data_IF_362691894801
#
_entry.id   IF_362691894801
#
_cell.length_a   1.000
_cell.length_b   1.000
_cell.length_c   1.000
_cell.angle_alpha   90.00
_cell.angle_beta   90.00
_cell.angle_gamma   90.00
#
_symmetry.space_group_name_H-M   'P 1'
#
loop_
_entity.id
_entity.type
_entity.pdbx_description
1 polymer ?
#
# COMPACT_ATOMS: atom_id res chain seq x y z
N UNK A 1 -15.54 1.32 3.64
CA UNK A 1 -14.73 2.95 3.13
C UNK A 1 -15.68 4.34 3.67
N UNK A 2 -15.41 5.30 3.89
CA UNK A 2 -16.15 6.35 4.70
C UNK A 2 -16.18 7.07 3.44
N UNK A 3 -16.27 6.73 2.30
CA UNK A 3 -16.70 7.59 0.81
C UNK A 3 -17.63 8.48 1.00
N UNK A 4 -18.80 8.92 2.19
CA UNK A 4 -19.33 10.06 2.20
C UNK A 4 -18.12 11.76 2.81
N UNK A 5 -17.67 10.96 4.14
CA UNK A 5 -16.46 11.88 4.38
C UNK A 5 -15.09 12.26 3.73
N UNK A 6 -14.60 11.65 2.77
CA UNK A 6 -14.30 11.63 2.01
C UNK A 6 -13.96 13.02 0.76
N UNK A 7 -15.39 12.45 0.62
CA UNK A 7 -16.61 12.85 -0.93
C UNK A 7 -16.28 14.90 -0.16
N UNK A 8 -17.06 14.99 1.07
CA UNK A 8 -17.44 16.29 1.60
C UNK A 8 -16.31 17.10 2.06
N UNK A 9 -15.33 16.10 2.26
CA UNK A 9 -13.60 17.28 2.74
C UNK A 9 -13.38 17.45 1.05
N UNK A 10 -13.35 16.83 0.22
CA UNK A 10 -12.68 17.35 -1.14
C UNK A 10 -13.62 18.13 -1.57
N UNK A 11 -14.62 18.38 -1.72
CA UNK A 11 -15.31 19.49 -2.01
C UNK A 11 -15.92 20.26 -0.90
N UNK A 12 -15.69 20.35 -0.20
CA UNK A 12 -15.44 21.55 1.19
C UNK A 12 -14.67 22.18 0.60
N UNK A 13 -13.45 21.75 0.42
CA UNK A 13 -11.55 22.10 -0.06
C UNK A 13 -12.16 23.06 -1.06
N UNK A 14 -13.00 22.53 -2.38
CA UNK A 14 -12.98 22.97 -3.43
C UNK A 14 -13.79 24.58 -3.53
N UNK A 15 -14.89 24.26 -2.22
CA UNK A 15 -15.99 25.43 -2.42
C UNK A 15 -14.87 26.42 -1.21
N UNK A 16 -13.80 26.05 -0.47
CA UNK A 16 -13.21 27.21 0.16
C UNK A 16 -12.17 27.39 -0.84
N UNK A 17 -11.52 27.01 -1.47
CA UNK A 17 -10.75 27.60 -2.64
C UNK A 17 -10.82 28.36 -3.73
N UNK A 18 -12.46 28.78 -4.39
CA UNK A 18 -12.92 29.38 -4.43
C UNK A 18 -13.18 30.48 -4.05
N UNK A 19 -14.15 30.46 -3.26
CA UNK A 19 -14.41 31.92 -1.90
C UNK A 19 -12.59 32.99 -1.90
N UNK A 20 -11.56 31.68 -1.67
CA UNK A 20 -10.73 32.44 -1.10
C UNK A 20 -10.01 33.22 -2.45
N UNK A 21 -10.04 32.35 -3.62
CA UNK A 21 -9.77 33.29 -4.51
C UNK A 21 -10.43 34.50 -5.34
N UNK A 22 -11.67 34.44 -4.87
CA UNK A 22 -12.62 35.67 -4.49
C UNK A 22 -12.05 36.75 -3.53
N UNK A 23 -11.40 36.48 -2.52
CA UNK A 23 -10.74 37.40 -1.85
C UNK A 23 -11.83 37.42 -0.44
N UNK A 24 -12.95 36.56 -0.73
CA UNK A 24 -14.45 36.92 0.34
C UNK A 24 -14.10 36.25 1.98
N UNK A 25 -14.38 36.84 3.20
CA UNK A 25 -14.58 36.50 4.26
C UNK A 25 -15.72 35.32 3.91
N UNK A 26 -16.15 34.64 4.94
CA UNK A 26 -17.87 33.63 4.47
C UNK A 26 -18.62 34.22 4.76
N UNK A 27 -19.14 35.80 5.42
CA UNK A 27 -20.22 36.57 5.86
C UNK A 27 -20.14 37.05 3.93
N UNK A 28 -18.59 37.80 3.94
CA UNK A 28 -18.85 38.67 2.55
C UNK A 28 -19.37 37.83 1.44
N UNK A 29 -19.15 36.28 1.19
CA UNK A 29 -19.34 35.55 0.36
C UNK A 29 -21.01 35.17 0.50
N UNK A 30 -21.67 35.04 1.63
CA UNK A 30 -23.10 34.69 1.76
C UNK A 30 -23.60 36.06 1.77
N UNK A 31 -23.19 37.55 1.94
CA UNK A 31 -24.02 38.38 1.61
C UNK A 31 -23.78 38.98 0.02
N UNK A 32 -22.70 38.39 -0.93
CA UNK A 32 -22.61 38.86 -2.44
C UNK A 32 -23.61 38.03 -3.20
N UNK A 33 -23.93 36.72 -2.73
CA UNK A 33 -24.36 35.86 -3.01
C UNK A 33 -26.30 35.62 -2.74
N UNK A 34 -26.78 36.34 -2.03
CA UNK A 34 -27.95 36.22 -1.12
C UNK A 34 -29.23 35.73 -2.43
N UNK A 35 -29.06 36.75 -3.01
CA UNK A 35 -30.20 36.43 -4.13
C UNK A 35 -30.09 35.32 -4.79
N UNK A 36 -28.78 34.81 -5.23
CA UNK A 36 -28.68 33.51 -5.60
C UNK A 36 -28.67 32.21 -5.10
N UNK A 37 -28.54 32.18 -3.77
CA UNK A 37 -28.10 30.99 -3.27
C UNK A 37 -28.99 31.28 -1.85
N UNK A 38 -29.77 30.38 -0.78
CA UNK A 38 -29.99 30.65 0.24
C UNK A 38 -28.49 29.75 1.09
N UNK A 39 -27.53 30.69 1.38
CA UNK A 39 -26.80 29.80 2.57
C UNK A 39 -26.33 30.99 3.41
N UNK A 40 -26.34 30.39 4.69
CA UNK A 40 -25.81 31.25 5.80
C UNK A 40 -24.41 31.19 6.06
N UNK A 41 -23.70 31.68 6.70
CA UNK A 41 -21.94 31.70 7.10
C UNK A 41 -21.92 30.48 7.87
N UNK A 42 -22.49 29.83 8.61
CA UNK A 42 -22.44 28.68 9.35
C UNK A 42 -22.66 27.07 8.47
N UNK A 43 -23.33 27.47 7.96
CA UNK A 43 -23.83 26.17 6.71
C UNK A 43 -22.32 26.56 5.66
N UNK A 44 -22.32 27.61 5.37
CA UNK A 44 -21.35 27.45 4.41
C UNK A 44 -20.10 26.54 5.34
N UNK A 45 -20.03 27.82 6.48
CA UNK A 45 -18.47 26.81 7.66
C UNK A 45 -18.51 25.16 7.40
N UNK A 46 -19.92 25.03 7.53
CA UNK A 46 -20.05 23.10 7.56
C UNK A 46 -19.79 22.41 6.44
N UNK A 47 -20.07 23.36 5.32
CA UNK A 47 -19.45 22.82 3.74
C UNK A 47 -18.17 22.73 3.67
N UNK A 48 -17.27 24.04 3.63
CA UNK A 48 -15.79 24.21 3.79
C UNK A 48 -14.96 23.68 4.62
N UNK A 49 -15.81 22.96 5.89
CA UNK A 49 -14.88 21.83 6.70
C UNK A 49 -15.49 19.89 6.08
N UNK A 50 -16.18 20.13 5.08
CA UNK A 50 -16.36 19.12 4.85
C UNK A 50 -17.70 18.14 6.26
N UNK A 51 -17.91 19.03 7.06
CA UNK A 51 -19.01 18.51 8.17
C UNK A 51 -20.49 18.37 7.63
N UNK A 52 -20.77 16.84 7.91
CA UNK A 52 -22.25 16.43 7.47
C UNK A 52 -23.08 16.36 9.00
N UNK A 53 -23.93 16.88 9.01
CA UNK A 53 -24.89 17.21 9.95
C UNK A 53 -25.76 15.80 9.82
N UNK A 54 -25.75 14.40 10.32
CA UNK A 54 -27.29 13.49 9.74
C UNK A 54 -28.57 14.04 9.99
N UNK A 55 -28.47 14.95 11.51
CA UNK A 55 -30.22 15.55 11.58
C UNK A 55 -30.52 16.66 10.67
N UNK A 56 -29.46 17.59 10.60
CA UNK A 56 -29.69 18.54 9.95
C UNK A 56 -29.98 18.70 8.57
N UNK A 57 -28.59 17.89 8.12
CA UNK A 57 -28.58 18.13 6.80
C UNK A 57 -28.28 16.51 6.22
N UNK A 58 -28.99 15.69 5.90
CA UNK A 58 -28.00 14.31 5.82
C UNK A 58 -27.80 14.17 4.37
N UNK A 59 -27.97 15.07 3.51
CA UNK A 59 -27.03 15.21 2.22
C UNK A 59 -26.11 16.40 2.32
N UNK A 60 -24.81 16.21 2.40
CA UNK A 60 -23.87 17.45 2.39
C UNK A 60 -24.39 18.19 1.68
N UNK A 61 -24.38 18.09 0.46
CA UNK A 61 -25.04 19.17 -0.50
C UNK A 61 -26.49 18.83 -0.90
N UNK A 62 -26.73 19.98 -1.30
CA UNK A 62 -28.50 19.91 -2.03
C UNK A 62 -27.90 20.23 -3.88
N UNK A 63 -28.79 19.90 -4.48
CA UNK A 63 -29.12 19.90 -6.31
C UNK A 63 -28.54 21.67 -6.25
N UNK A 64 -29.43 22.17 -5.73
CA UNK A 64 -28.97 23.70 -5.86
C UNK A 64 -27.73 23.94 -5.57
N UNK A 65 -27.11 23.75 -4.33
CA UNK A 65 -25.63 23.83 -4.19
C UNK A 65 -24.23 23.52 -5.37
N UNK A 66 -25.22 22.17 -5.74
CA UNK A 66 -24.19 21.73 -6.96
C UNK A 66 -24.31 22.15 -8.55
N UNK A 67 -25.48 23.05 -8.35
CA UNK A 67 -25.99 24.03 -9.78
C UNK A 67 -25.73 25.37 -9.54
N UNK A 68 -25.47 26.14 -8.30
CA UNK A 68 -25.22 27.44 -8.07
C UNK A 68 -23.59 27.27 -7.83
N UNK A 69 -22.43 26.25 -7.20
CA UNK A 69 -20.90 25.93 -7.41
C UNK A 69 -20.57 25.76 -8.82
N UNK A 70 -21.06 24.75 -9.56
CA UNK A 70 -20.64 24.25 -10.92
C UNK A 70 -20.88 26.06 -11.31
N UNK A 71 -21.97 26.09 -11.51
CA UNK A 71 -21.97 27.43 -12.64
C UNK A 71 -20.97 28.51 -12.25
N UNK A 72 -20.81 28.90 -10.25
CA UNK A 72 -20.12 29.81 -10.59
C UNK A 72 -18.68 29.59 -10.47
N UNK A 73 -17.80 28.70 -10.88
CA UNK A 73 -16.80 28.23 -11.06
C UNK A 73 -17.10 27.90 -12.69
N UNK A 74 -18.20 27.73 -13.68
CA UNK A 74 -17.44 27.54 -14.88
C UNK A 74 -17.05 26.15 -15.28
N UNK A 75 -17.52 24.80 -14.37
CA UNK A 75 -17.27 23.90 -14.43
C UNK A 75 -18.53 22.87 -14.71
N UNK A 76 -18.24 21.30 -15.08
CA UNK A 76 -19.41 20.93 -15.11
C UNK A 76 -20.01 20.47 -13.51
N UNK A 77 -20.75 19.47 -13.62
CA UNK A 77 -21.73 19.15 -12.20
C UNK A 77 -20.65 18.09 -11.70
N UNK A 78 -20.21 17.11 -12.48
CA UNK A 78 -19.53 16.33 -12.41
C UNK A 78 -17.88 16.65 -12.07
N UNK A 79 -17.42 17.72 -12.95
CA UNK A 79 -15.95 17.97 -12.69
C UNK A 79 -16.50 18.56 -10.67
N UNK A 80 -17.24 19.43 -10.34
CA UNK A 80 -17.68 20.06 -9.15
C UNK A 80 -17.36 19.02 -7.84
N UNK A 81 -18.33 17.61 -8.38
CA UNK A 81 -18.19 16.62 -7.54
C UNK A 81 -17.09 15.79 -7.42
N UNK A 82 -16.17 15.47 -8.65
CA UNK A 82 -15.62 14.34 -8.33
C UNK A 82 -14.40 14.56 -8.68
N UNK A 83 -14.12 15.75 -9.48
CA UNK A 83 -12.97 16.49 -9.89
C UNK A 83 -12.79 16.53 -11.68
N UNK A 84 -11.47 17.42 -11.50
CA UNK A 84 -11.10 17.24 -13.38
C UNK A 84 -10.10 16.16 -13.64
N UNK A 85 -9.54 15.83 -14.73
CA UNK A 85 -9.27 14.28 -14.79
C UNK A 85 -8.00 13.92 -14.06
N UNK A 86 -7.21 15.47 -13.73
CA UNK A 86 -6.11 14.42 -12.84
C UNK A 86 -6.77 14.61 -11.16
N UNK A 87 -7.56 14.92 -11.03
CA UNK A 87 -8.02 15.23 -9.60
C UNK A 87 -9.24 13.87 -9.47
N UNK A 88 -9.84 13.28 -10.40
CA UNK A 88 -10.29 12.20 -10.90
C UNK A 88 -9.21 10.60 -10.71
N UNK A 89 -8.06 10.72 -11.09
CA UNK A 89 -7.25 10.01 -10.99
C UNK A 89 -6.38 9.50 -9.42
N UNK A 90 -6.62 11.08 -8.94
CA UNK A 90 -6.16 10.76 -7.22
C UNK A 90 -7.21 10.28 -6.77
N UNK A 91 -8.26 10.52 -6.75
CA UNK A 91 -9.53 9.96 -6.42
C UNK A 91 -9.63 8.38 -6.88
N UNK A 92 -9.62 8.40 -7.60
CA UNK A 92 -9.23 6.85 -7.69
C UNK A 92 -8.08 5.75 -7.28
N UNK A 93 -6.98 6.43 -7.60
CA UNK A 93 -5.79 5.98 -6.53
C UNK A 93 -6.38 6.10 -4.79
N UNK A 94 -7.10 6.87 -4.42
CA UNK A 94 -7.46 6.64 -3.39
C UNK A 94 -7.93 5.76 -2.87
N UNK A 95 -8.87 5.69 -3.30
CA UNK A 95 -10.22 4.32 -3.39
C UNK A 95 -9.78 2.79 -3.70
N UNK A 96 -8.83 2.92 -4.86
CA UNK A 96 -8.07 1.45 -5.00
C UNK A 96 -7.61 1.45 -3.39
N UNK A 97 -6.67 2.54 -3.08
CA UNK A 97 -5.43 1.82 -2.09
C UNK A 97 -6.18 2.00 -0.57
N UNK A 98 -7.63 2.59 -0.74
CA UNK A 98 -8.45 2.07 0.71
C UNK A 98 -9.04 0.58 0.20
N UNK A 99 -9.24 0.24 -0.72
CA UNK A 99 -9.60 -1.26 -0.83
C UNK A 99 -8.55 -2.23 -0.40
N UNK A 100 -7.34 -1.84 -1.24
CA UNK A 100 -6.32 -2.56 -0.68
C UNK A 100 -5.89 -2.84 0.85
N UNK A 101 -6.07 -1.92 1.35
CA UNK A 101 -5.65 -1.46 2.77
C UNK A 101 -6.56 -2.14 3.58
N UNK A 102 -7.87 -2.34 3.35
CA UNK A 102 -9.18 -3.10 3.89
C UNK A 102 -9.53 -3.30 5.29
N UNK A 103 -8.94 -1.71 5.97
CA UNK A 103 -8.94 -1.07 7.42
C UNK A 103 -7.76 -1.81 8.38
N UNK A 104 -7.05 -1.75 7.39
CA UNK A 104 -5.86 -2.10 7.93
C UNK A 104 -5.04 -1.79 9.32
N UNK A 105 -5.44 -2.86 10.61
CA UNK A 105 -5.52 -2.04 11.75
C UNK A 105 -3.18 -2.75 12.12
N UNK A 106 -2.78 -1.89 12.71
CA UNK A 106 -1.24 -2.10 13.37
C UNK A 106 -1.13 -1.38 14.38
N UNK A 107 0.22 -1.72 15.14
CA UNK A 107 0.96 -0.44 16.08
C UNK A 107 2.63 -0.26 15.30
N UNK A 108 3.11 0.79 15.66
CA UNK A 108 4.95 0.81 15.08
C UNK A 108 4.97 0.22 16.49
N UNK A 109 4.34 0.21 17.79
CA UNK A 109 4.81 -0.64 18.83
C UNK A 109 3.66 -1.20 19.35
N UNK A 110 3.93 -2.82 19.98
CA UNK A 110 3.08 -3.58 20.14
C UNK A 110 2.06 -3.24 21.71
N UNK A 111 2.88 -2.21 22.33
CA UNK A 111 2.18 -1.11 23.58
C UNK A 111 1.22 -0.82 23.12
N UNK A 112 1.30 0.00 21.88
CA UNK A 112 0.49 1.27 21.32
C UNK A 112 -1.22 0.19 21.47
N UNK A 113 -2.13 1.01 21.07
CA UNK A 113 -3.58 1.22 20.48
C UNK A 113 -3.28 0.79 19.07
N UNK A 114 -3.90 -0.27 18.45
CA UNK A 114 -3.65 -0.61 17.04
C UNK A 114 -4.62 0.31 16.02
N UNK A 115 -4.09 0.75 15.47
CA UNK A 115 -4.50 1.89 14.35
C UNK A 115 -4.71 1.70 12.72
N UNK A 116 -6.03 2.01 12.01
CA UNK A 116 -5.46 2.10 10.88
C UNK A 116 -4.53 2.65 10.30
N UNK A 117 -3.92 2.19 9.34
CA UNK A 117 -2.54 2.82 8.57
C UNK A 117 -2.95 3.32 7.59
N UNK A 118 -2.49 4.55 7.78
CA UNK A 118 -2.35 5.50 6.54
C UNK A 118 -1.15 5.10 5.20
N UNK A 119 -1.10 4.66 3.95
CA UNK A 119 -0.29 4.23 2.82
C UNK A 119 -0.31 5.58 2.29
N UNK A 120 0.07 6.77 2.94
CA UNK A 120 0.42 7.89 2.44
C UNK A 120 1.43 8.62 3.40
N UNK A 121 2.64 8.66 3.01
CA UNK A 121 3.61 10.05 3.52
C UNK A 121 3.02 11.24 3.95
N UNK A 122 2.56 11.48 4.73
CA UNK A 122 2.07 12.94 5.31
C UNK A 122 3.63 14.06 5.66
N UNK A 123 3.78 14.87 4.29
CA UNK A 123 5.04 15.68 4.64
C UNK A 123 4.36 16.80 5.75
N UNK A 124 3.82 17.09 6.57
CA UNK A 124 3.48 17.99 7.67
C UNK A 124 3.18 16.90 9.12
N UNK A 125 3.82 15.71 8.78
CA UNK A 125 3.90 14.80 10.24
C UNK A 125 4.56 15.55 11.15
N UNK A 126 4.04 15.04 12.56
CA UNK A 126 5.10 15.48 13.49
C UNK A 126 6.96 15.52 13.03
N UNK A 127 7.24 16.11 13.68
CA UNK A 127 8.88 16.21 13.38
C UNK A 127 9.52 15.22 13.07
N UNK A 128 9.56 14.30 14.31
CA UNK A 128 10.04 12.95 15.00
C UNK A 128 9.87 11.91 13.58
N UNK A 129 8.40 11.66 13.52
CA UNK A 129 7.90 10.64 12.52
C UNK A 129 8.47 10.86 10.70
N UNK A 130 8.29 12.56 10.70
CA UNK A 130 8.63 12.62 9.02
C UNK A 130 10.41 12.61 9.09
N UNK A 131 11.28 12.89 9.92
CA UNK A 131 12.59 12.39 9.94
C UNK A 131 13.14 11.47 9.87
N UNK A 132 12.68 10.33 10.89
CA UNK A 132 12.85 9.21 10.94
C UNK A 132 12.36 8.43 9.88
N UNK A 133 10.77 8.68 9.42
CA UNK A 133 10.18 7.95 7.99
C UNK A 133 11.27 8.37 6.87
N UNK A 134 11.66 9.45 6.56
CA UNK A 134 12.16 10.19 5.55
C UNK A 134 13.68 9.19 5.40
N UNK A 135 14.59 9.41 6.61
CA UNK A 135 15.82 8.57 6.58
C UNK A 135 15.63 7.04 6.48
N UNK A 136 14.56 6.46 6.56
CA UNK A 136 14.64 5.40 5.77
C UNK A 136 13.72 5.22 4.24
N UNK A 137 13.36 5.89 3.80
CA UNK A 137 13.01 5.90 2.70
C UNK A 137 13.85 6.78 1.73
N UNK A 138 15.51 6.80 2.12
CA UNK A 138 16.61 7.12 1.58
C UNK A 138 17.21 6.15 1.08
N UNK A 139 17.69 5.56 0.00
CA UNK A 139 18.75 4.98 -0.57
C UNK A 139 20.21 4.63 0.15
N UNK A 140 20.43 3.95 1.05
CA UNK A 140 21.59 4.31 1.79
C UNK A 140 23.04 3.79 0.45
N UNK A 141 22.90 3.72 -0.47
CA UNK A 141 23.88 2.77 -1.24
C UNK A 141 23.67 4.37 -2.95
N UNK A 142 22.36 4.60 -2.72
CA UNK A 142 22.48 6.33 -3.51
C UNK A 142 23.41 6.78 -3.36
N UNK A 143 24.70 7.57 -4.11
CA UNK A 143 25.65 8.72 -3.77
C UNK A 143 24.56 10.12 -3.73
N UNK A 144 23.40 10.32 -4.51
CA UNK A 144 22.94 11.22 -4.70
C UNK A 144 21.53 11.68 -3.58
N UNK A 145 21.41 10.55 -2.90
CA UNK A 145 20.70 10.51 -2.05
C UNK A 145 21.11 10.78 -0.73
N UNK A 146 22.35 10.49 -0.71
CA UNK A 146 23.74 10.09 0.58
C UNK A 146 23.58 11.44 1.37
N UNK A 147 23.73 12.88 1.09
CA UNK A 147 23.33 13.83 1.57
C UNK A 147 21.98 14.43 2.56
N UNK A 148 20.85 14.02 1.87
CA UNK A 148 19.55 13.85 2.45
C UNK A 148 18.85 12.98 3.70
N UNK A 149 19.82 12.05 3.08
CA UNK A 149 20.12 10.71 4.74
C UNK A 149 20.90 11.09 5.65
N UNK A 150 21.84 11.89 5.36
CA UNK A 150 22.64 12.27 6.71
C UNK A 150 21.68 13.56 6.94
N UNK A 151 21.34 14.58 6.32
CA UNK A 151 20.43 15.19 6.84
C UNK A 151 18.87 14.49 7.80
N UNK A 152 18.36 13.73 7.24
CA UNK A 152 17.32 13.19 8.20
C UNK A 152 18.34 12.45 9.15
N UNK A 153 18.35 11.89 9.18
CA UNK A 153 19.30 11.02 10.46
C UNK A 153 20.20 11.51 11.78
N UNK A 154 20.64 12.39 10.94
CA UNK A 154 21.02 13.64 11.94
C UNK A 154 20.16 14.49 12.65
N UNK A 155 19.00 14.52 12.40
CA UNK A 155 17.94 15.87 12.94
C UNK A 155 17.20 14.49 13.93
N UNK A 156 16.67 13.24 13.07
CA UNK A 156 16.06 12.29 13.82
C UNK A 156 16.70 11.53 15.28
N UNK A 157 18.23 11.72 15.23
CA UNK A 157 18.99 10.72 16.12
C UNK A 157 19.35 11.93 17.07
N UNK A 158 19.49 13.06 17.14
CA UNK A 158 19.81 14.00 17.59
C UNK A 158 18.45 15.06 18.66
N UNK A 159 17.41 14.73 17.65
CA UNK A 159 16.22 16.10 18.35
C UNK A 159 16.01 16.20 19.23
N UNK A 160 16.01 15.14 20.50
CA UNK A 160 16.26 14.82 21.81
C UNK A 160 17.18 15.34 23.05
N UNK A 161 18.21 15.87 22.05
CA UNK A 161 19.33 16.65 22.82
C UNK A 161 19.71 18.01 22.91
N UNK A 162 19.44 18.47 24.45
CA UNK A 162 20.05 19.46 24.92
C UNK A 162 20.97 20.39 23.87
N UNK A 163 21.77 20.18 22.67
CA UNK A 163 22.50 20.59 21.72
C UNK A 163 22.28 20.51 20.59
N UNK A 164 21.03 20.41 20.46
CA UNK A 164 20.23 20.45 18.33
C UNK A 164 19.76 21.76 18.59
N UNK A 165 20.48 22.59 17.30
CA UNK A 165 20.29 23.96 16.93
C UNK A 165 18.55 23.23 16.39
N UNK A 166 17.61 23.88 16.95
CA UNK A 166 16.28 24.02 16.19
C UNK A 166 16.04 24.98 15.42
N UNK A 167 17.10 25.79 15.10
CA UNK A 167 16.90 27.20 14.47
C UNK A 167 16.55 26.73 12.52
N UNK A 168 18.00 25.57 12.21
CA UNK A 168 17.94 24.99 11.02
C UNK A 168 16.73 23.70 10.14
N UNK A 169 15.56 23.31 11.46
CA UNK A 169 14.92 22.56 11.08
C UNK A 169 13.48 22.45 10.02
N UNK A 170 13.07 23.93 10.11
CA UNK A 170 12.26 23.93 9.21
C UNK A 170 12.80 24.53 7.91
N UNK A 171 14.29 24.86 7.34
CA UNK A 171 14.77 24.46 6.33
C UNK A 171 15.21 23.09 5.58
N UNK A 172 15.78 22.63 6.50
CA UNK A 172 15.91 20.77 6.21
C UNK A 172 14.95 20.17 5.94
N UNK A 173 13.98 20.51 7.01
CA UNK A 173 12.48 19.62 6.68
C UNK A 173 12.29 20.32 5.19
N UNK A 174 12.40 21.12 4.54
CA UNK A 174 11.54 21.65 3.23
C UNK A 174 12.53 21.06 2.20
N UNK A 175 13.74 20.97 2.01
CA UNK A 175 14.99 20.41 1.40
C UNK A 175 14.38 18.88 1.12
N UNK A 176 14.33 18.13 2.40
CA UNK A 176 13.55 16.82 2.72
C UNK A 176 12.44 16.50 2.01
N UNK A 177 11.76 17.48 2.27
CA UNK A 177 10.31 17.38 2.25
C UNK A 177 9.93 17.30 0.11
N UNK A 178 11.31 18.41 -0.67
CA UNK A 178 10.66 18.63 -1.71
C UNK A 178 11.50 17.17 -2.51
N UNK A 179 12.58 16.57 -2.18
CA UNK A 179 13.28 15.49 -2.37
C UNK A 179 12.07 14.34 -2.64
N UNK A 180 11.62 14.07 -1.44
CA UNK A 180 10.77 13.07 -1.04
C UNK A 180 9.75 13.48 -2.75
N UNK A 181 8.88 14.38 -2.44
CA UNK A 181 7.57 14.52 -3.01
C UNK A 181 7.82 14.37 -4.72
N UNK A 182 9.28 15.10 -4.80
CA UNK A 182 10.07 14.76 -6.41
C UNK A 182 10.38 12.80 -6.92
N UNK A 183 10.24 12.10 -6.05
CA UNK A 183 10.00 10.64 -6.13
C UNK A 183 8.67 10.40 -6.56
N UNK A 184 7.57 11.11 -5.63
CA UNK A 184 5.99 10.44 -5.80
C UNK A 184 5.31 12.04 -5.52
N UNK A 185 4.31 12.53 -6.11
CA UNK A 185 3.60 13.28 -6.04
C UNK A 185 2.31 12.99 -5.27
N UNK A 186 2.15 11.91 -5.15
CA UNK A 186 0.70 11.18 -4.36
C UNK A 186 1.14 10.74 -3.47
N UNK A 187 1.91 9.90 -2.96
CA UNK A 187 2.55 9.46 -1.73
C UNK A 187 3.23 10.16 -1.02
N UNK A 188 4.08 11.04 -0.98
CA UNK A 188 4.76 12.15 -0.61
C UNK A 188 3.89 13.32 -0.59
N UNK A 189 2.60 13.55 -0.14
CA UNK A 189 1.74 14.35 0.03
C UNK A 189 0.87 14.26 1.00
N UNK A 190 0.86 15.83 1.99
CA UNK A 190 0.09 16.50 2.72
C UNK A 190 -1.71 16.21 2.62
N UNK A 191 -1.69 16.77 1.11
CA UNK A 191 -3.11 16.85 0.64
C UNK A 191 -4.18 15.12 0.33
N UNK A 192 -2.87 14.59 -0.14
CA UNK A 192 -3.28 12.99 -0.39
C UNK A 192 -3.44 12.62 0.38
N UNK A 193 -2.69 12.30 1.70
CA UNK A 193 -3.19 11.94 3.14
C UNK A 193 -3.70 12.42 3.88
N UNK A 194 -4.19 13.53 3.99
CA UNK A 194 -5.34 13.82 4.93
C UNK A 194 -6.51 13.28 3.88
N UNK A 195 -7.06 13.50 2.81
CA UNK A 195 -8.06 13.01 2.14
C UNK A 195 -8.10 11.15 2.05
N UNK A 196 -6.71 10.49 2.14
CA UNK A 196 -7.04 9.12 2.55
C UNK A 196 -7.28 9.13 4.20
N UNK A 197 -7.17 9.69 4.91
CA UNK A 197 -7.84 9.72 6.58
C UNK A 197 -8.91 9.59 6.48
N UNK A 198 -9.70 10.48 5.42
CA UNK A 198 -11.12 10.49 5.42
C UNK A 198 -11.74 9.25 4.73
N UNK A 199 -11.10 8.69 4.34
CA UNK A 199 -11.75 7.15 3.87
C UNK A 199 -11.57 6.24 5.09
N UNK A 200 -10.73 6.22 5.87
CA UNK A 200 -10.43 5.52 6.73
C UNK A 200 -12.02 5.38 8.01
N UNK A 201 -12.27 3.62 7.93
CA UNK A 201 -13.35 3.68 9.06
C UNK A 201 -13.43 2.53 9.64
N UNK A 202 -11.82 1.83 9.23
CA UNK A 202 -11.37 0.82 10.62
C UNK A 202 -12.02 -0.63 10.12
N UNK A 203 -13.42 -0.65 9.31
CA UNK A 203 -13.82 -1.76 8.60
C UNK A 203 -12.88 -2.98 7.53
N UNK A 204 -12.76 -3.82 7.62
CA UNK A 204 -12.40 -4.99 6.74
C UNK A 204 -13.57 -5.75 6.40
N UNK A 205 -13.94 -4.88 4.72
CA UNK A 205 -14.99 -5.30 4.05
C UNK A 205 -14.39 -6.06 2.61
N UNK A 206 -13.53 -5.96 2.68
CA UNK A 206 -12.73 -6.01 1.46
C UNK A 206 -11.30 -7.36 1.15
N UNK A 207 -11.59 -8.38 1.91
CA UNK A 207 -10.78 -9.12 1.98
C UNK A 207 -10.48 -9.70 0.94
N UNK A 208 -10.91 -10.17 -0.04
CA UNK A 208 -11.16 -10.91 -1.67
C UNK A 208 -10.21 -10.01 -2.73
N UNK A 209 -11.08 -8.33 -2.41
CA UNK A 209 -10.65 -7.87 -3.44
C UNK A 209 -8.74 -7.11 -3.15
N UNK A 210 -8.70 -6.67 -1.79
CA UNK A 210 -7.24 -6.90 -1.06
C UNK A 210 -6.39 -8.08 -1.77
N UNK A 211 -6.91 -8.98 -1.41
CA UNK A 211 -5.97 -10.34 -1.75
C UNK A 211 -5.92 -10.20 -3.33
N UNK A 212 -6.10 -9.89 -4.08
CA UNK A 212 -6.64 -9.71 -5.76
C UNK A 212 -5.69 -8.41 -6.18
N UNK A 213 -5.92 -7.65 -5.35
CA UNK A 213 -4.90 -6.32 -5.83
C UNK A 213 -3.80 -6.60 -5.36
N UNK A 214 -3.41 -7.14 -4.26
CA UNK A 214 -1.91 -7.49 -3.78
C UNK A 214 -1.47 -8.61 -4.64
N UNK A 215 -1.83 -9.72 -5.37
CA UNK A 215 -1.77 -10.86 -6.42
C UNK A 215 -1.11 -9.80 -7.19
N UNK A 216 -1.52 -8.64 -7.62
CA UNK A 216 -1.12 -8.15 -8.96
C UNK A 216 0.19 -7.01 -8.68
N UNK A 217 0.12 -6.59 -7.72
CA UNK A 217 1.10 -5.44 -7.14
C UNK A 217 2.88 -6.40 -7.41
N UNK A 218 2.39 -7.98 -7.35
CA UNK A 218 3.78 -8.93 -7.08
C UNK A 218 4.06 -8.76 -9.05
N UNK A 219 3.51 -8.40 -9.49
CA UNK A 219 3.90 -8.43 -11.05
C UNK A 219 5.06 -7.18 -11.19
N UNK A 220 5.57 -6.34 -10.11
CA UNK A 220 6.56 -5.90 -9.91
C UNK A 220 7.64 -7.04 -9.47
N UNK A 221 8.58 -7.22 -10.69
CA UNK A 221 9.80 -8.19 -9.81
C UNK A 221 10.54 -7.79 -8.66
N UNK A 222 11.03 -6.20 -8.55
CA UNK A 222 11.61 -5.43 -7.27
C UNK A 222 11.37 -5.77 -6.18
N UNK A 223 9.75 -5.20 -6.29
CA UNK A 223 9.15 -5.24 -5.12
C UNK A 223 8.28 -6.79 -4.36
N UNK A 224 8.16 -7.81 -5.01
CA UNK A 224 8.02 -9.24 -4.51
C UNK A 224 9.51 -9.82 -4.63
N UNK A 225 10.39 -9.28 -4.90
CA UNK A 225 11.19 -10.28 -4.48
C UNK A 225 12.20 -10.05 -3.03
N UNK A 226 11.97 -8.07 -3.05
CA UNK A 226 12.64 -8.14 -1.53
C UNK A 226 11.35 -7.84 -0.74
N UNK A 227 9.90 -8.20 -0.96
CA UNK A 227 9.31 -8.75 0.19
C UNK A 227 8.86 -9.83 0.17
N UNK A 228 9.25 -10.80 -0.52
CA UNK A 228 9.06 -12.33 -0.21
C UNK A 228 10.22 -12.73 0.48
N UNK A 229 11.27 -12.06 0.49
CA UNK A 229 12.57 -12.73 0.73
C UNK A 229 12.89 -11.82 2.63
N UNK A 230 12.06 -10.76 2.35
CA UNK A 230 11.77 -10.76 3.83
C UNK A 230 10.72 -11.35 4.42
N UNK A 231 9.26 -12.12 4.16
CA UNK A 231 8.84 -13.00 4.72
C UNK A 231 9.45 -14.38 4.74
N UNK A 232 10.04 -14.68 3.82
CA UNK A 232 11.23 -15.92 4.37
C UNK A 232 11.79 -15.63 5.32
N UNK A 233 12.56 -14.65 5.62
CA UNK A 233 13.54 -14.46 6.78
C UNK A 233 12.70 -14.35 7.92
N UNK A 234 11.87 -13.43 8.19
CA UNK A 234 11.09 -13.93 9.25
C UNK A 234 10.24 -14.57 9.52
N UNK A 235 9.60 -15.51 8.62
CA UNK A 235 9.08 -16.76 9.18
C UNK A 235 9.66 -18.06 8.84
N UNK A 236 10.47 -17.84 8.33
CA UNK A 236 11.42 -19.20 8.33
C UNK A 236 12.53 -19.83 8.83
N UNK A 237 13.68 -20.80 9.66
CA UNK A 237 14.08 -20.99 9.96
C UNK A 237 14.83 -22.05 9.17
N UNK A 238 16.52 -21.83 8.95
CA UNK A 238 17.37 -22.98 8.15
C UNK A 238 17.51 -23.65 9.43
N UNK A 239 18.01 -25.15 8.90
CA UNK A 239 18.17 -26.06 10.18
C UNK A 239 19.24 -27.06 8.92
N UNK A 240 20.14 -26.68 8.72
CA UNK A 240 21.32 -27.30 7.90
C UNK A 240 20.67 -26.75 6.73
N UNK A 241 20.75 -28.30 6.08
CA UNK A 241 19.90 -28.47 4.52
C UNK A 241 18.51 -28.14 4.21
N UNK A 242 17.65 -27.91 5.66
CA UNK A 242 16.47 -27.76 5.65
C UNK A 242 15.83 -26.62 6.09
N UNK A 243 14.72 -25.86 5.62
CA UNK A 243 14.30 -25.06 6.05
C UNK A 243 12.84 -25.33 6.74
N UNK A 244 12.49 -24.46 7.77
CA UNK A 244 11.20 -25.01 8.72
C UNK A 244 10.69 -23.82 9.05
N UNK A 245 9.43 -23.60 9.37
CA UNK A 245 8.66 -22.56 9.97
C UNK A 245 9.56 -22.18 11.57
N UNK A 246 9.39 -20.78 11.84
CA UNK A 246 9.74 -20.29 12.97
C UNK A 246 8.27 -20.69 13.92
N UNK A 247 9.16 -20.96 14.65
CA UNK A 247 8.03 -21.96 16.21
C UNK A 247 7.98 -20.55 17.25
N UNK A 248 8.34 -19.29 16.81
CA UNK A 248 7.67 -18.18 17.83
C UNK A 248 6.83 -17.45 16.83
N UNK A 249 6.54 -17.79 15.62
CA UNK A 249 5.16 -16.78 15.14
C UNK A 249 4.12 -17.08 15.55
N UNK A 250 2.95 -15.92 15.32
CA UNK A 250 1.07 -16.45 15.98
C UNK A 250 0.62 -16.27 14.60
N UNK A 251 1.24 -15.82 13.60
CA UNK A 251 0.80 -15.97 12.12
C UNK A 251 1.78 -16.14 10.81
N UNK A 252 1.47 -16.31 10.20
CA UNK A 252 2.38 -16.94 8.52
C UNK A 252 1.75 -16.30 7.59
N UNK A 253 2.06 -15.44 6.61
CA UNK A 253 1.84 -14.66 5.55
C UNK A 253 1.24 -15.62 4.36
N UNK A 254 2.03 -16.78 4.32
CA UNK A 254 1.60 -18.05 3.28
C UNK A 254 -0.02 -18.16 3.59
N UNK A 255 -0.54 -18.63 4.91
CA UNK A 255 -1.55 -18.98 5.23
C UNK A 255 -2.48 -17.90 4.94
N UNK A 256 -2.47 -16.83 5.46
CA UNK A 256 -2.91 -15.74 4.71
C UNK A 256 -3.52 -15.55 3.60
N UNK A 257 -2.23 -15.61 2.81
CA UNK A 257 -2.20 -15.51 1.09
C UNK A 257 -2.93 -16.83 0.51
N UNK A 258 -2.68 -17.69 0.94
CA UNK A 258 -3.81 -18.96 0.22
C UNK A 258 -4.97 -18.78 0.97
N UNK A 259 -5.65 -18.48 2.09
CA UNK A 259 -6.73 -18.58 2.27
C UNK A 259 -7.64 -17.39 1.69
N UNK A 260 -7.05 -16.42 0.97
CA UNK A 260 -7.29 -15.11 1.34
C UNK A 260 -7.67 -14.22 2.54
N UNK A 261 -6.91 -14.43 3.85
CA UNK A 261 -7.48 -14.03 4.78
C UNK A 261 -6.22 -13.03 4.89
N UNK A 262 -6.77 -12.19 6.01
CA UNK A 262 -6.16 -11.25 7.19
C UNK A 262 -5.60 -9.48 6.07
N UNK A 263 -4.86 -9.26 6.85
CA UNK A 263 -4.68 -7.96 7.00
C UNK A 263 -3.55 -7.29 6.04
N UNK A 264 -3.10 -8.32 4.81
CA UNK A 264 -1.92 -8.63 4.15
C UNK A 264 -0.83 -7.11 3.62
N UNK A 265 -1.86 -5.95 3.66
CA UNK A 265 -1.19 -4.65 3.21
C UNK A 265 -1.11 -4.16 4.01
N UNK A 266 -0.91 -3.90 5.30
CA UNK A 266 -0.20 -3.57 6.05
C UNK A 266 1.15 -4.20 6.69
N UNK A 267 1.51 -5.69 6.15
CA UNK A 267 2.52 -6.11 6.49
C UNK A 267 3.65 -5.56 4.67
N UNK A 268 3.16 -5.49 3.92
CA UNK A 268 3.53 -5.40 2.94
C UNK A 268 4.35 -3.91 2.69
N UNK A 269 3.61 -2.20 3.01
CA UNK A 269 3.69 -1.50 2.85
C UNK A 269 5.05 -1.28 4.98
N UNK A 270 4.75 -1.84 5.59
CA UNK A 270 5.55 -2.12 6.70
C UNK A 270 5.70 -0.31 7.48
N UNK A 271 4.40 0.06 7.50
CA UNK A 271 4.40 1.71 8.40
C UNK A 271 5.26 2.59 6.99
N UNK A 272 5.61 2.65 6.03
CA UNK A 272 6.36 2.94 5.23
C UNK A 272 8.23 3.14 5.52
N UNK A 273 7.95 2.01 6.17
CA UNK A 273 9.46 2.33 6.63
C UNK A 273 10.23 0.90 5.64
N UNK A 274 9.86 -0.25 5.61
CA UNK A 274 11.05 -0.73 4.43
C UNK A 274 10.22 -1.28 3.28
N UNK A 275 11.17 -0.86 2.41
CA UNK A 275 11.04 -0.64 0.87
C UNK A 275 9.45 -0.49 0.69
N UNK A 276 9.32 0.93 1.24
CA UNK A 276 8.04 1.63 1.09
C UNK A 276 8.02 1.82 -0.38
N UNK A 277 9.54 2.33 -1.00
CA UNK A 277 9.12 2.89 -2.26
C UNK A 277 9.19 2.33 -3.56
N UNK A 278 9.32 0.89 -3.22
CA UNK A 278 9.37 -0.45 -4.23
C UNK A 278 7.79 -0.60 -4.18
N UNK A 279 7.22 -0.35 -3.17
CA UNK A 279 5.84 -1.04 -2.73
C UNK A 279 4.90 0.66 -3.71
N UNK A 280 5.35 2.16 -3.63
CA UNK A 280 4.67 3.02 -4.27
C UNK A 280 4.93 2.71 -5.78
N UNK A 281 6.19 2.22 -6.13
CA UNK A 281 6.11 1.82 -7.70
C UNK A 281 5.58 0.95 -8.49
N UNK A 282 5.57 -0.43 -8.04
CA UNK A 282 4.72 -1.46 -8.03
C UNK A 282 3.36 -0.94 -7.87
N UNK A 283 2.22 -0.08 -7.05
CA UNK A 283 1.09 0.51 -7.19
C UNK A 283 1.32 1.05 -8.05
N UNK A 284 2.00 2.51 -8.65
CA UNK A 284 2.04 2.80 -9.67
C UNK A 284 1.85 2.47 -10.93
N UNK A 285 2.87 1.61 -10.84
CA UNK A 285 3.04 0.41 -12.50
C UNK A 285 1.53 -0.21 -12.50
N UNK A 286 1.46 -0.57 -11.70
CA UNK A 286 -0.19 -1.37 -11.84
C UNK A 286 -1.62 -0.65 -11.69
N UNK A 287 -1.28 0.36 -11.64
CA UNK A 287 -2.44 1.35 -11.61
C UNK A 287 -2.24 2.24 -12.77
N UNK A 288 -0.99 2.40 -13.63
CA UNK A 288 -0.73 2.98 -14.74
C UNK A 288 -1.09 1.83 -15.95
N UNK A 289 -1.21 0.70 -15.61
CA UNK A 289 -1.49 -0.41 -16.75
C UNK A 289 -3.03 -0.86 -16.83
N UNK A 290 -3.36 -0.16 -15.77
CA UNK A 290 -5.29 -0.56 -15.40
C UNK A 290 -5.83 0.54 -15.35
N UNK A 291 -5.90 1.87 -15.37
CA UNK A 291 -6.44 2.60 -15.11
C UNK A 291 -7.29 3.09 -15.50
N UNK A 292 -7.41 2.56 -17.49
CA UNK A 292 -8.27 2.53 -17.96
C UNK A 292 -9.32 2.21 -17.52
N UNK A 293 -9.31 0.52 -16.89
CA UNK A 293 -10.36 -0.30 -16.33
C UNK A 293 -10.92 0.34 -15.59
N UNK A 294 -10.29 0.64 -14.83
CA UNK A 294 -10.81 1.09 -13.55
C UNK A 294 -11.23 2.34 -13.46
N UNK A 295 -11.10 3.45 -14.56
CA UNK A 295 -12.22 4.27 -14.89
C UNK A 295 -13.00 4.39 -15.48
N UNK A 296 -13.08 3.24 -16.31
CA UNK A 296 -14.51 3.09 -16.80
C UNK A 296 -15.75 1.77 -16.12
N UNK A 297 -14.77 1.26 -15.23
CA UNK A 297 -15.53 0.66 -13.59
C UNK A 297 -16.30 1.77 -13.00
N UNK A 298 -15.58 2.64 -12.66
CA UNK A 298 -16.19 3.77 -11.76
C UNK A 298 -16.66 4.96 -12.72
N UNK A 299 -16.70 5.17 -14.07
CA UNK A 299 -17.58 5.76 -14.53
C UNK A 299 -18.85 5.36 -14.29
N UNK A 300 -19.09 4.37 -14.98
CA UNK A 300 -20.36 3.55 -14.93
C UNK A 300 -21.19 3.26 -13.67
N UNK A 301 -20.04 3.27 -12.10
CA UNK A 301 -20.66 2.27 -11.42
C UNK A 301 -20.90 3.67 -10.07
N UNK A 302 -20.02 4.80 -10.31
CA UNK A 302 -19.46 5.55 -9.55
C UNK A 302 -20.30 7.03 -9.60
N UNK A 303 -18.95 7.39 -10.81
CA UNK A 303 -19.13 9.37 -11.53
C UNK A 303 -20.44 9.34 -12.21
N UNK A 304 -21.04 8.28 -12.88
CA UNK A 304 -22.43 8.80 -13.21
C UNK A 304 -23.94 8.98 -12.23
N UNK A 305 -23.42 8.50 -10.56
CA UNK A 305 -24.45 9.05 -9.67
C UNK A 305 -24.70 10.33 -9.31
N UNK A 306 -25.94 10.50 -8.69
CA UNK A 306 -25.66 11.58 -8.16
C UNK A 306 -25.34 11.40 -6.42
N UNK A 307 -24.91 12.40 -5.88
CA UNK A 307 -24.94 12.24 -4.11
C UNK A 307 -25.69 12.13 -3.61
N UNK A 308 -26.87 11.75 -3.86
CA UNK A 308 -27.72 10.88 -2.88
C UNK A 308 -28.02 9.41 -3.27
N UNK A 309 -27.50 9.05 -3.99
CA UNK A 309 -27.16 7.44 -4.14
C UNK A 309 -25.84 6.76 -3.69
N UNK A 310 -24.90 8.20 -3.54
CA UNK A 310 -23.86 7.53 -3.31
C UNK A 310 -23.51 7.50 -1.16
N UNK A 311 -23.88 7.06 -1.03
CA UNK A 311 -23.74 6.18 0.79
C UNK A 311 -22.66 5.50 0.80
N UNK A 312 -22.00 5.47 1.95
CA UNK A 312 -20.78 4.23 2.30
C UNK A 312 -21.32 3.13 2.23
N UNK A 313 -22.64 3.05 2.25
CA UNK A 313 -23.14 1.41 2.16
C UNK A 313 -23.06 1.21 0.95
N UNK A 314 -24.02 2.14 -0.07
CA UNK A 314 -24.16 1.92 -1.40
C UNK A 314 -22.57 1.87 -1.99
N UNK A 315 -21.82 2.56 -1.52
CA UNK A 315 -20.38 2.79 -2.26
C UNK A 315 -19.62 0.99 -1.81
N UNK A 316 -19.51 0.70 -0.52
CA UNK A 316 -18.81 0.08 -0.40
C UNK A 316 -19.21 -1.47 -0.88
N UNK A 317 -21.14 -1.73 -1.15
CA UNK A 317 -21.71 -2.48 -2.24
C UNK A 317 -21.11 -2.48 -3.30
N UNK A 318 -20.75 -1.62 -3.82
CA UNK A 318 -20.54 -1.62 -5.59
C UNK A 318 -18.75 -2.30 -5.50
N UNK A 319 -17.83 -2.15 -4.39
CA UNK A 319 -16.78 -2.78 -4.42
C UNK A 319 -16.53 -4.23 -3.70
N UNK A 320 -17.53 -4.74 -3.53
CA UNK A 320 -18.02 -5.74 -2.99
C UNK A 320 -18.38 -6.74 -3.38
N UNK A 321 -19.18 -6.04 -4.69
CA UNK A 321 -20.12 -6.26 -5.81
C UNK A 321 -18.92 -7.74 -6.58
N UNK A 322 -20.01 -8.47 -7.12
CA UNK A 322 -19.33 -9.73 -8.03
C UNK A 322 -18.45 -9.01 -9.41
N UNK A 323 -19.20 -7.77 -10.00
CA UNK A 323 -18.77 -7.11 -11.13
C UNK A 323 -16.85 -6.71 -11.24
N UNK A 324 -17.13 -5.63 -9.66
CA UNK A 324 -15.48 -5.51 -9.29
C UNK A 324 -14.84 -6.29 -8.79
N UNK A 325 -15.22 -7.44 -8.16
CA UNK A 325 -14.42 -8.90 -8.19
C UNK A 325 -13.88 -9.62 -9.26
N UNK A 326 -15.04 -9.39 -10.56
CA UNK A 326 -14.25 -10.55 -11.73
C UNK A 326 -13.40 -8.93 -12.73
N UNK A 327 -13.60 -8.15 -11.93
CA UNK A 327 -12.62 -6.78 -13.17
C UNK A 327 -11.44 -7.31 -12.41
N UNK A 328 -11.08 -7.23 -11.38
CA UNK A 328 -10.32 -7.47 -10.62
C UNK A 328 -9.02 -8.67 -10.54
N UNK A 329 -10.37 -9.61 -11.17
CA UNK A 329 -9.65 -11.32 -11.59
C UNK A 329 -9.04 -11.14 -13.06
N UNK A 330 -9.57 -10.24 -14.09
CA UNK A 330 -9.71 -10.46 -14.92
C UNK A 330 -8.02 -9.57 -15.37
N UNK A 331 -8.04 -8.21 -14.72
CA UNK A 331 -6.49 -7.61 -14.44
C UNK A 331 -5.51 -8.92 -13.72
N UNK A 332 -5.76 -9.47 -12.74
CA UNK A 332 -4.71 -10.10 -12.27
C UNK A 332 -4.47 -11.42 -13.07
N UNK A 333 -4.99 -11.59 -14.09
CA UNK A 333 -5.15 -12.65 -15.10
C UNK A 333 -4.45 -12.03 -15.88
N UNK A 334 -4.29 -11.18 -16.62
CA UNK A 334 -4.14 -10.45 -17.95
C UNK A 334 -2.42 -10.21 -17.02
N UNK A 335 -2.46 -9.56 -15.84
CA UNK A 335 -0.75 -9.37 -15.75
C UNK A 335 0.12 -10.39 -15.79
N UNK A 336 -0.61 -11.67 -15.20
CA UNK A 336 0.11 -12.78 -15.01
C UNK A 336 1.20 -13.00 -16.49
N UNK A 337 0.45 -12.77 -17.74
CA UNK A 337 0.87 -12.62 -19.06
C UNK A 337 1.36 -11.35 -19.76
N UNK A 338 1.37 -10.32 -18.75
CA UNK A 338 2.20 -9.14 -19.21
C UNK A 338 3.70 -8.87 -19.67
N UNK A 339 4.43 -8.81 -20.15
CA UNK A 339 5.83 -9.16 -20.66
C UNK A 339 6.83 -8.27 -19.43
N UNK A 340 6.38 -7.28 -19.16
CA UNK A 340 6.70 -6.07 -17.83
C UNK A 340 6.91 -6.55 -16.65
N UNK A 341 5.69 -7.57 -16.71
CA UNK A 341 5.20 -8.32 -15.27
C UNK A 341 4.93 -9.66 -14.40
N UNK A 342 5.00 -10.02 -15.99
CA UNK A 342 5.31 -12.30 -15.66
C UNK A 342 6.08 -12.08 -15.01
N UNK A 343 7.82 -11.38 -15.33
CA UNK A 343 8.41 -12.17 -14.54
C UNK A 343 8.38 -11.76 -12.79
N UNK A 344 7.97 -10.64 -12.06
CA UNK A 344 7.36 -10.78 -10.81
C UNK A 344 6.29 -12.09 -10.39
N UNK A 345 5.49 -12.23 -11.11
CA UNK A 345 4.39 -13.34 -10.97
C UNK A 345 5.21 -14.54 -10.96
N UNK A 346 6.35 -14.74 -12.07
CA UNK A 346 7.09 -16.07 -12.06
C UNK A 346 7.65 -16.18 -10.77
N UNK A 347 8.49 -15.48 -10.23
CA UNK A 347 9.48 -15.15 -9.10
C UNK A 347 8.41 -15.71 -7.86
N UNK A 348 7.09 -14.64 -7.67
CA UNK A 348 6.09 -15.29 -6.44
C UNK A 348 5.73 -16.26 -6.67
N UNK A 349 5.16 -17.38 -8.08
CA UNK A 349 4.96 -18.24 -7.72
C UNK A 349 5.79 -19.42 -7.56
N UNK A 350 6.93 -19.07 -7.58
CA UNK A 350 8.10 -20.24 -7.14
C UNK A 350 7.98 -20.13 -5.62
N UNK A 351 8.42 -18.48 -4.89
CA UNK A 351 8.43 -18.29 -3.61
C UNK A 351 7.10 -18.82 -3.08
N UNK A 352 5.50 -19.05 -3.47
CA UNK A 352 4.96 -19.36 -2.70
C UNK A 352 4.72 -20.98 -2.66
N UNK A 353 5.18 -21.54 -3.28
CA UNK A 353 5.26 -22.94 -3.79
C UNK A 353 6.51 -23.82 -2.38
N UNK A 354 7.55 -22.67 -2.79
CA UNK A 354 8.80 -22.87 -1.68
C UNK A 354 8.15 -23.05 -0.23
N UNK A 355 7.22 -21.52 -0.17
CA UNK A 355 6.90 -21.91 0.93
C UNK A 355 5.82 -22.73 1.71
N UNK A 356 5.26 -23.22 0.78
CA UNK A 356 3.98 -24.33 1.36
C UNK A 356 4.94 -25.77 1.32
N UNK A 357 6.24 -25.89 0.23
CA UNK A 357 6.87 -26.95 1.02
C UNK A 357 7.58 -26.77 2.70
N UNK A 358 8.22 -26.07 2.82
CA UNK A 358 8.53 -25.29 4.12
C UNK A 358 7.30 -25.50 5.31
N UNK A 359 6.12 -25.12 4.85
CA UNK A 359 4.64 -25.77 5.53
C UNK A 359 4.86 -27.28 6.10
N UNK A 360 5.06 -27.92 4.88
CA UNK A 360 4.29 -29.41 4.90
C UNK A 360 5.50 -30.07 5.45
N UNK A 361 6.75 -29.73 5.47
CA UNK A 361 7.94 -30.16 5.67
C UNK A 361 8.17 -29.82 7.48
N UNK A 362 7.65 -28.97 8.04
CA UNK A 362 7.46 -28.47 9.27
C UNK A 362 6.28 -29.12 9.97
N UNK A 363 5.25 -29.47 9.37
CA UNK A 363 4.29 -30.10 9.86
C UNK A 363 4.62 -31.52 9.85
N UNK A 364 5.28 -31.96 8.81
CA UNK A 364 5.74 -33.33 8.91
C UNK A 364 6.73 -33.79 10.35
N UNK A 365 7.22 -32.62 10.42
CA UNK A 365 9.34 -32.94 11.82
C UNK A 365 8.46 -32.20 12.90
N UNK A 366 7.16 -31.90 12.91
CA UNK A 366 6.46 -31.22 14.28
C UNK A 366 6.04 -32.28 15.29
N UNK A 367 6.98 -32.18 16.32
CA UNK A 367 6.72 -33.47 17.62
C UNK A 367 5.16 -33.47 17.65
N UNK A 368 4.95 -34.74 18.35
CA UNK A 368 3.42 -35.13 18.60
C UNK A 368 2.84 -33.60 19.78
N UNK A 369 1.54 -33.25 18.92
CA UNK A 369 0.85 -32.47 19.99
C UNK A 369 1.26 -30.86 20.25
N UNK A 370 2.10 -30.74 19.24
CA UNK A 370 2.90 -30.05 18.80
C UNK A 370 1.60 -29.45 17.27
N UNK A 371 1.32 -27.75 17.57
CA UNK A 371 0.56 -27.17 16.40
C UNK A 371 0.77 -26.09 16.17
N UNK A 372 1.53 -25.22 14.28
CA UNK A 372 1.74 -23.93 14.53
C UNK A 372 0.83 -23.36 14.00
N UNK A 373 0.66 -21.69 14.03
CA UNK A 373 1.46 -20.67 15.04
C UNK A 373 0.77 -21.59 16.54
N UNK A 374 2.07 -21.05 17.48
CA UNK A 374 2.14 -21.21 18.84
C UNK A 374 2.44 -20.07 19.08
N UNK A 375 1.52 -19.59 20.42
CA UNK A 375 1.49 -18.21 21.41
C UNK A 375 2.40 -17.86 21.96
N UNK A 376 3.66 -19.00 22.37
CA UNK A 376 4.75 -18.80 23.18
C UNK A 376 5.65 -19.59 22.87
N UNK A 377 6.92 -18.55 22.66
CA UNK A 377 8.37 -18.75 22.29
C UNK A 377 8.77 -20.00 22.63
N UNK A 378 9.31 -20.96 22.19
CA UNK A 378 9.70 -22.12 21.85
C UNK A 378 10.89 -22.31 21.16
N UNK A 379 12.22 -22.97 21.43
CA UNK A 379 13.21 -23.46 20.74
C UNK A 379 12.81 -24.18 19.76
N UNK A 380 13.16 -24.07 18.54
CA UNK A 380 13.15 -25.39 17.36
C UNK A 380 13.30 -27.02 17.48
N UNK A 381 14.73 -27.40 18.87
CA UNK A 381 14.24 -28.55 19.13
C UNK A 381 13.34 -28.71 20.42
N UNK A 382 13.13 -28.26 20.61
CA UNK A 382 11.18 -28.54 21.49
C UNK A 382 10.20 -28.65 20.62
N UNK A 383 10.21 -28.29 19.32
CA UNK A 383 9.04 -28.16 18.42
C UNK A 383 9.44 -28.97 17.09
N UNK A 384 10.33 -29.40 16.83
CA UNK A 384 10.65 -30.51 15.81
C UNK A 384 11.83 -31.58 16.01
N UNK A 385 11.27 -32.83 15.21
CA UNK A 385 11.92 -33.78 15.84
C UNK A 385 12.85 -34.32 14.05
N UNK A 386 14.11 -33.81 14.10
CA UNK A 386 15.09 -34.02 12.74
C UNK A 386 14.87 -35.25 12.29
N UNK A 387 14.97 -36.11 13.68
CA UNK A 387 15.31 -37.71 13.39
C UNK A 387 14.32 -38.48 12.84
N UNK A 388 12.80 -37.67 11.88
CA UNK A 388 12.14 -37.42 11.38
C UNK A 388 12.00 -37.19 10.00
N UNK A 389 13.15 -36.57 9.65
CA UNK A 389 13.30 -36.16 8.02
C UNK A 389 13.95 -37.14 7.02
N UNK A 390 13.73 -37.87 6.24
CA UNK A 390 13.78 -39.07 5.30
C UNK A 390 14.12 -38.01 4.27
N UNK A 391 14.25 -36.81 4.26
CA UNK A 391 14.44 -36.70 2.99
C UNK A 391 15.97 -36.49 2.36
N UNK A 392 15.87 -37.13 0.87
CA UNK A 392 16.92 -37.31 0.16
C UNK A 392 17.60 -36.26 -0.38
N UNK A 393 18.71 -34.94 0.55
CA UNK A 393 18.78 -34.36 0.20
C UNK A 393 20.20 -34.09 -0.72
N UNK A 394 20.75 -35.49 -1.29
CA UNK A 394 21.72 -35.55 -2.42
C UNK A 394 20.99 -36.04 -3.76
N UNK A 395 19.35 -35.90 -3.89
CA UNK A 395 19.27 -36.29 -5.17
C UNK A 395 18.46 -34.73 -5.65
N UNK A 396 18.11 -34.73 -6.95
CA UNK A 396 17.38 -33.46 -8.05
C UNK A 396 15.93 -33.58 -7.40
N UNK A 397 15.42 -32.59 -6.01
CA UNK A 397 14.41 -33.01 -5.73
C UNK A 397 13.32 -31.75 -6.00
N UNK A 398 11.74 -31.23 -5.58
CA UNK A 398 11.13 -30.64 -5.92
C UNK A 398 11.72 -28.78 -5.10
N UNK A 399 12.25 -29.06 -3.65
CA UNK A 399 13.18 -28.07 -3.24
C UNK A 399 14.15 -27.37 -4.22
N UNK A 400 15.18 -28.39 -4.85
CA UNK A 400 16.54 -27.76 -5.48
C UNK A 400 15.56 -27.16 -6.83
N UNK A 401 14.51 -27.99 -7.56
CA UNK A 401 13.74 -27.20 -8.69
C UNK A 401 13.31 -25.99 -8.75
N UNK A 402 12.79 -25.47 -6.81
CA UNK A 402 12.32 -24.64 -7.11
C UNK A 402 13.17 -23.44 -6.74
N UNK A 403 14.43 -23.93 -6.09
CA UNK A 403 15.58 -23.08 -5.87
C UNK A 403 16.09 -22.63 -7.27
N UNK A 404 16.43 -23.32 -7.56
CA UNK A 404 16.95 -23.38 -9.30
C UNK A 404 16.38 -22.18 -10.30
N UNK A 405 14.39 -22.30 -10.09
CA UNK A 405 13.81 -21.73 -10.85
C UNK A 405 14.10 -20.46 -9.81
N UNK A 406 13.79 -20.18 -8.90
CA UNK A 406 14.16 -18.48 -8.21
C UNK A 406 15.15 -17.92 -8.45
N UNK A 407 16.55 -18.90 -8.37
CA UNK A 407 18.05 -18.07 -8.75
C UNK A 407 17.69 -17.90 -10.44
N UNK A 408 17.10 -18.44 -11.40
CA UNK A 408 17.07 -18.21 -13.08
C UNK A 408 16.21 -17.49 -12.42
N UNK A 409 15.48 -16.79 -12.35
CA UNK A 409 14.33 -15.87 -11.98
C UNK A 409 15.09 -14.44 -11.56
N UNK A 410 15.74 -14.80 -10.44
CA UNK A 410 16.59 -13.48 -10.04
C UNK A 410 17.69 -13.01 -11.09
N UNK A 411 18.58 -13.98 -11.21
CA UNK A 411 19.48 -13.90 -12.46
C UNK A 411 19.05 -12.81 -13.66
N UNK A 412 17.61 -13.51 -14.12
CA UNK A 412 17.24 -12.47 -15.01
C UNK A 412 17.01 -11.48 -14.63
N UNK A 413 16.02 -11.09 -13.61
CA UNK A 413 15.33 -9.53 -13.40
C UNK A 413 16.76 -9.11 -12.86
N UNK A 414 17.97 -9.60 -12.98
CA UNK A 414 19.19 -8.72 -11.94
C UNK A 414 20.05 -8.12 -13.06
N UNK A 415 19.73 -8.89 -14.39
CA UNK A 415 20.15 -9.16 -15.55
C UNK A 415 21.84 -7.69 -15.94
N UNK A 416 21.16 -6.55 -15.49
CA UNK A 416 21.68 -5.02 -15.67
C UNK A 416 22.08 -4.94 -14.64
N UNK A 417 22.46 -5.51 -13.43
CA UNK A 417 23.42 -5.16 -12.52
C UNK A 417 24.70 -6.31 -12.31
N UNK A 418 25.86 -5.27 -12.28
CA UNK A 418 26.97 -6.11 -12.02
C UNK A 418 27.35 -6.76 -11.38
N UNK A 419 26.71 -6.43 -10.06
CA UNK A 419 27.03 -7.38 -8.80
C UNK A 419 26.36 -8.83 -8.92
N UNK A 420 25.07 -8.87 -9.62
CA UNK A 420 24.47 -10.24 -10.16
C UNK A 420 24.93 -10.79 -11.43
N UNK A 421 25.77 -10.30 -11.62
CA UNK A 421 26.44 -10.59 -12.99
C UNK A 421 27.60 -11.59 -12.75
N UNK A 422 28.16 -11.25 -11.74
CA UNK A 422 29.50 -11.50 -11.09
C UNK A 422 29.28 -12.37 -9.53
N UNK A 423 28.05 -12.55 -9.32
CA UNK A 423 27.95 -13.53 -8.03
C UNK A 423 27.00 -14.59 -8.92
N UNK A 424 28.14 -15.65 -9.11
CA UNK A 424 27.57 -17.12 -9.16
C UNK A 424 26.64 -17.49 -8.45
N UNK A 425 25.79 -17.17 -8.56
CA UNK A 425 24.61 -17.65 -7.69
C UNK A 425 24.62 -19.64 -8.27
N UNK A 426 24.56 -20.61 -7.24
CA UNK A 426 24.94 -21.58 -7.60
C UNK A 426 23.23 -21.87 -8.07
N UNK A 427 23.40 -22.89 -9.04
CA UNK A 427 22.01 -23.75 -9.43
C UNK A 427 22.88 -25.33 -9.22
N UNK A 428 21.52 -26.31 -9.01
CA UNK A 428 21.83 -27.46 -8.64
C UNK A 428 21.83 -27.89 -9.84
N UNK A 429 20.94 -27.62 -10.59
CA UNK A 429 20.86 -28.32 -11.99
C UNK A 429 22.03 -28.70 -12.92
N UNK A 430 22.95 -27.99 -13.05
CA UNK A 430 24.41 -28.20 -13.35
C UNK A 430 24.84 -29.78 -13.31
N UNK A 431 25.07 -29.48 -11.66
CA UNK A 431 25.76 -30.74 -11.14
C UNK A 431 25.13 -31.97 -11.69
N UNK A 432 23.62 -31.97 -11.52
CA UNK A 432 22.97 -33.17 -11.24
C UNK A 432 22.76 -33.55 -12.86
N UNK A 433 22.75 -32.67 -13.86
CA UNK A 433 22.13 -33.18 -15.26
C UNK A 433 23.58 -33.22 -15.87
N UNK A 434 24.99 -33.53 -15.50
CA UNK A 434 25.83 -33.09 -16.36
C UNK A 434 26.25 -31.73 -17.30
N UNK A 435 25.55 -30.75 -16.90
CA UNK A 435 25.59 -29.99 -18.05
C UNK A 435 26.83 -29.16 -17.72
N UNK A 436 27.61 -28.84 -18.73
CA UNK A 436 28.82 -28.29 -19.04
C UNK A 436 28.68 -26.70 -19.41
N UNK A 437 28.88 -25.87 -18.78
CA UNK A 437 28.65 -24.26 -19.31
C UNK A 437 29.65 -24.51 -20.28
N UNK A 438 28.94 -23.41 -21.51
CA UNK A 438 29.79 -23.15 -23.10
C UNK A 438 30.34 -21.99 -21.73
N UNK A 439 31.52 -22.08 -22.11
CA UNK A 439 32.61 -20.91 -21.98
C UNK A 439 32.05 -19.27 -22.88
#
# INVERSE_FOLDING_TARGET
MNFEKMIDYRIGRKIKKYRKELELTQEQFCDKFELEISIDKFRLSALENGRRHKKKNPHFLTEDLVDFFSNKMGISKKDFLFGNSEEITDLTKLIILNIFMNGSIQTTDLREEAREQNPIFDLEASDDEFFRLSYLNFDPFDKEEEQYRKIASSVYLNMGKKTFEKGKLKEQRKIIANKLESYDPFFFNTNSSKSYQMTMDGTEQFTEQSSLILRSLFGDFKFASIFLDRVDNLENYSFGRLKLRDTSRTEFFLDDYLEKKGNLSAVMIDWKEVSYRKFINAFNEYYKLYSNNFYYFLDEHLFSKSMKELSNSSVNEIFRGRAFTELLNDIYFLDEFTEDRMLGHNYTRAQIQKFTLIKKDSEKLLRKEIVLPYKVKRSPDECYDLSLDDSHHDEYNLSKYLYDFENMTVLYGNRDNEDYKNSGTGLHLPEYFNIKPIK
#
